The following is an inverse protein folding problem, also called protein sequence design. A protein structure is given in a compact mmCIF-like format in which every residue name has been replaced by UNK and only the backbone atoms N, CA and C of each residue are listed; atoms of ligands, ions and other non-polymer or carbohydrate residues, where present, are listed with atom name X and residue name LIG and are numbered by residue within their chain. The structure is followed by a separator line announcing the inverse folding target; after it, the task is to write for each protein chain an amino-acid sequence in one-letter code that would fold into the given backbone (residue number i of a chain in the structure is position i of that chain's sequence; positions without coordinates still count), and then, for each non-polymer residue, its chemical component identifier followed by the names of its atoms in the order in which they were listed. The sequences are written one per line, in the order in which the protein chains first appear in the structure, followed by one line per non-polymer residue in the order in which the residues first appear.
data_IF_622039150090
#
_entry.id   IF_622039150090
#
_cell.length_a   1.000
_cell.length_b   1.000
_cell.length_c   1.000
_cell.angle_alpha   90.00
_cell.angle_beta   90.00
_cell.angle_gamma   90.00
#
_symmetry.space_group_name_H-M   'P 1'
#
loop_
_entity.id
_entity.type
_entity.pdbx_description
1 polymer ?
#
# COMPACT_ATOMS: atom_id res chain seq x y z
N UNK A 1 -1.92 11.82 26.25
CA UNK A 1 -2.55 12.18 24.98
C UNK A 1 -2.60 13.35 24.44
N UNK A 2 -2.61 14.72 24.76
CA UNK A 2 -2.08 15.93 24.09
C UNK A 2 -0.55 15.37 23.38
N UNK A 3 0.64 15.65 24.07
CA UNK A 3 1.02 15.42 23.71
C UNK A 3 1.78 14.24 22.07
N UNK A 4 1.47 13.39 22.28
CA UNK A 4 1.19 12.01 20.88
C UNK A 4 0.30 12.51 19.89
N UNK A 5 -0.89 13.37 20.45
CA UNK A 5 -1.45 13.87 19.15
C UNK A 5 -0.20 15.78 18.34
N UNK A 6 0.51 16.09 18.90
CA UNK A 6 1.29 16.74 18.69
C UNK A 6 2.34 16.66 17.84
N UNK A 7 3.01 15.50 18.47
CA UNK A 7 4.32 14.61 17.76
C UNK A 7 3.92 14.39 16.34
N UNK A 8 2.33 13.63 16.74
CA UNK A 8 1.88 13.36 15.61
C UNK A 8 1.41 13.81 13.84
N UNK A 9 1.07 14.62 14.43
CA UNK A 9 0.69 16.44 13.69
C UNK A 9 1.92 16.45 12.87
N UNK A 10 3.14 17.20 13.97
CA UNK A 10 4.12 17.59 13.15
C UNK A 10 5.15 16.72 12.25
N UNK A 11 4.84 15.53 13.16
CA UNK A 11 5.74 14.07 12.04
C UNK A 11 4.84 14.11 10.47
N UNK A 12 3.57 14.33 10.57
CA UNK A 12 2.71 14.24 9.56
C UNK A 12 2.58 15.52 8.58
N UNK A 13 2.47 16.23 8.73
CA UNK A 13 2.88 17.68 8.26
C UNK A 13 4.10 17.91 7.38
N UNK A 14 5.17 17.61 8.38
CA UNK A 14 6.77 17.98 8.17
C UNK A 14 6.82 16.53 6.34
N UNK A 15 6.33 15.55 6.87
CA UNK A 15 6.69 14.70 6.20
C UNK A 15 5.66 14.73 4.68
N UNK A 16 4.65 15.46 4.92
CA UNK A 16 3.36 15.52 4.02
C UNK A 16 3.99 16.74 2.93
N UNK A 17 4.53 17.70 3.41
CA UNK A 17 5.51 19.43 3.37
C UNK A 17 6.43 19.06 2.05
N UNK A 18 6.84 17.99 2.02
CA UNK A 18 8.22 17.62 1.45
C UNK A 18 7.81 17.54 0.02
N UNK A 19 8.71 18.64 -1.14
CA UNK A 19 8.03 18.57 -2.54
C UNK A 19 8.09 16.60 -3.02
N UNK A 20 8.09 15.82 -2.55
CA UNK A 20 7.85 14.58 -2.92
C UNK A 20 6.77 14.31 -2.93
N UNK A 21 5.88 14.81 -1.97
CA UNK A 21 4.51 14.47 -2.36
C UNK A 21 3.88 15.25 -3.82
N UNK A 22 4.14 16.35 -3.79
CA UNK A 22 3.84 17.01 -5.38
C UNK A 22 3.59 16.17 -6.35
N UNK A 23 4.68 14.88 -6.60
CA UNK A 23 4.47 14.18 -7.81
C UNK A 23 3.74 13.01 -7.86
N UNK A 24 3.39 12.91 -6.21
CA UNK A 24 2.38 12.15 -6.02
C UNK A 24 1.03 11.75 -7.21
N UNK A 25 0.33 13.08 -7.04
CA UNK A 25 -0.78 13.20 -8.04
C UNK A 25 -0.46 12.98 -9.37
N UNK A 26 0.92 13.32 -9.51
CA UNK A 26 0.92 13.20 -10.91
C UNK A 26 1.42 11.85 -11.57
N UNK A 27 2.44 11.03 -10.65
CA UNK A 27 2.24 9.73 -10.74
C UNK A 27 1.16 8.71 -10.98
N UNK A 28 -0.39 9.09 -9.93
CA UNK A 28 -1.08 8.52 -9.75
C UNK A 28 -1.89 8.72 -11.51
N UNK A 29 -2.43 9.70 -11.83
CA UNK A 29 -3.29 10.31 -12.86
C UNK A 29 -2.13 9.92 -14.29
N UNK A 30 -0.71 9.07 -14.16
CA UNK A 30 -0.40 8.66 -15.68
C UNK A 30 -0.64 7.06 -15.21
N UNK A 31 -0.48 6.35 -13.78
CA UNK A 31 -0.60 5.24 -13.65
C UNK A 31 -2.26 4.91 -14.13
N UNK A 32 -3.18 5.95 -13.77
CA UNK A 32 -4.77 5.54 -14.12
C UNK A 32 -5.60 6.09 -15.84
N UNK A 33 -4.37 6.81 -16.30
CA UNK A 33 -4.37 6.63 -17.53
C UNK A 33 -4.18 5.94 -18.90
N UNK A 34 -2.56 5.29 -18.29
CA UNK A 34 -2.31 3.80 -18.56
C UNK A 34 -2.71 2.27 -18.19
N UNK A 35 -3.44 2.77 -17.01
CA UNK A 35 -4.19 1.26 -16.62
C UNK A 35 -5.74 1.22 -17.26
N UNK A 36 -6.20 2.45 -17.86
CA UNK A 36 -7.53 2.47 -18.71
C UNK A 36 -7.52 1.64 -20.01
N UNK A 37 -6.44 1.54 -20.56
CA UNK A 37 -6.32 0.10 -21.73
C UNK A 37 -6.06 -1.13 -21.20
N UNK A 38 -5.68 -1.21 -19.96
CA UNK A 38 -5.79 -2.45 -19.14
C UNK A 38 -7.01 -3.08 -18.73
N UNK A 39 -8.08 -1.79 -18.76
CA UNK A 39 -9.24 -2.00 -17.65
C UNK A 39 -10.58 -2.44 -19.08
N UNK A 40 -10.35 -1.68 -20.24
CA UNK A 40 -11.10 -1.18 -21.21
C UNK A 40 -11.19 -2.63 -22.40
N UNK A 41 -9.91 -3.39 -22.22
CA UNK A 41 -9.73 -4.41 -23.31
C UNK A 41 -9.56 -5.79 -22.82
N UNK A 42 -10.34 -6.74 -23.36
CA UNK A 42 -9.71 -7.83 -23.11
C UNK A 42 -8.87 -8.45 -24.33
N UNK A 43 -7.18 -8.75 -24.10
CA UNK A 43 -6.54 -9.13 -25.07
C UNK A 43 -6.47 -10.47 -25.41
N UNK A 44 -7.54 -11.26 -24.92
CA UNK A 44 -7.37 -12.71 -24.41
C UNK A 44 -8.67 -13.16 -25.08
N UNK A 45 -9.60 -12.26 -24.98
CA UNK A 45 -11.05 -12.48 -26.12
C UNK A 45 -11.14 -11.88 -27.29
N UNK A 46 -10.46 -10.98 -27.42
CA UNK A 46 -10.41 -9.26 -28.52
C UNK A 46 -11.68 -8.96 -28.19
N UNK A 47 -11.97 -8.70 -26.48
CA UNK A 47 -13.28 -8.05 -26.31
C UNK A 47 -13.50 -6.44 -25.87
N UNK A 48 -13.94 -5.86 -25.84
CA UNK A 48 -13.99 -4.13 -25.64
C UNK A 48 -15.08 -4.74 -24.41
N UNK A 49 -14.90 -4.29 -23.00
CA UNK A 49 -15.53 -4.41 -22.21
C UNK A 49 -16.25 -3.18 -21.36
N UNK A 50 -17.48 -3.14 -21.39
CA UNK A 50 -18.20 -1.71 -20.35
C UNK A 50 -17.58 -2.08 -19.21
N UNK A 51 -16.71 -0.23 -18.94
CA UNK A 51 -16.00 -0.22 -17.51
C UNK A 51 -16.44 1.03 -17.53
N UNK A 52 -16.11 1.44 -16.05
CA UNK A 52 -15.84 2.71 -15.75
C UNK A 52 -15.18 3.02 -14.74
N UNK A 53 -14.61 4.31 -14.25
CA UNK A 53 -13.77 4.91 -13.32
C UNK A 53 -13.69 4.08 -12.38
N UNK A 54 -14.20 3.16 -11.77
CA UNK A 54 -13.96 2.76 -10.90
C UNK A 54 -13.52 1.46 -10.36
N UNK A 55 -13.84 0.51 -11.85
CA UNK A 55 -12.85 -0.66 -12.54
C UNK A 55 -11.12 -0.60 -12.45
N UNK A 56 -10.68 1.26 -12.64
CA UNK A 56 -9.64 1.14 -12.59
C UNK A 56 -8.61 0.82 -11.16
N UNK A 57 -9.63 1.06 -10.24
CA UNK A 57 -8.52 1.03 -8.91
C UNK A 57 -8.23 -0.39 -8.61
N UNK A 58 -9.00 -1.41 -8.89
CA UNK A 58 -9.43 -3.07 -8.51
C UNK A 58 -8.22 -3.49 -9.42
N UNK A 59 -8.18 -2.66 -10.91
CA UNK A 59 -7.41 -3.19 -11.76
C UNK A 59 -5.97 -3.41 -11.64
N UNK A 60 -5.90 -1.63 -10.87
CA UNK A 60 -4.06 -1.31 -10.66
C UNK A 60 -3.56 -2.53 -9.51
N UNK A 61 -4.38 -2.36 -8.58
CA UNK A 61 -4.33 -2.89 -7.15
C UNK A 61 -4.08 -4.77 -7.23
N UNK A 62 -4.82 -4.97 -8.29
CA UNK A 62 -4.47 -6.44 -8.59
C UNK A 62 -3.24 -7.28 -9.32
N UNK A 63 -3.00 -6.17 -10.57
CA UNK A 63 -1.67 -5.91 -11.38
C UNK A 63 -0.65 -5.70 -10.11
N UNK A 64 -0.04 -7.09 -9.90
CA UNK A 64 1.65 -7.15 -9.06
C UNK A 64 2.38 -6.21 -9.93
N UNK A 65 2.47 -5.08 -10.38
CA UNK A 65 3.76 -3.96 -11.34
C UNK A 65 3.14 -2.87 -10.73
N UNK A 66 1.70 -2.48 -11.20
CA UNK A 66 1.49 -1.11 -10.22
C UNK A 66 1.45 -0.99 -8.93
N UNK A 67 0.94 -2.43 -8.34
CA UNK A 67 1.25 -2.48 -7.12
C UNK A 67 2.83 -2.35 -5.98
N UNK A 68 3.76 -3.22 -6.70
CA UNK A 68 4.73 -3.33 -5.94
C UNK A 68 5.95 -2.07 -6.51
N UNK A 69 5.56 -1.40 -8.07
CA UNK A 69 6.64 -0.39 -8.44
C UNK A 69 5.57 0.90 -7.67
N UNK A 70 4.28 1.56 -7.92
CA UNK A 70 3.21 2.74 -7.90
C UNK A 70 3.39 2.56 -6.46
N UNK A 71 2.67 1.31 -5.78
CA UNK A 71 2.01 1.96 -4.26
C UNK A 71 2.82 1.30 -3.71
N UNK A 72 4.17 0.73 -3.58
CA UNK A 72 5.00 0.00 -2.40
C UNK A 72 6.09 0.50 -2.37
N UNK A 73 7.09 0.64 -3.12
CA UNK A 73 7.98 1.25 -3.78
C UNK A 73 7.63 3.10 -3.85
N UNK A 74 7.00 3.46 -4.98
CA UNK A 74 6.92 4.79 -4.48
C UNK A 74 6.17 5.74 -2.92
N UNK A 75 5.29 4.62 -1.88
CA UNK A 75 5.13 5.13 -1.04
C UNK A 75 6.21 5.28 -0.08
N UNK A 76 7.26 4.31 -0.14
CA UNK A 76 8.43 3.98 0.65
C UNK A 76 9.60 4.80 0.56
N UNK A 77 9.50 5.34 -1.19
CA UNK A 77 10.28 7.05 -1.16
C UNK A 77 9.96 7.55 -0.36
N UNK A 78 8.63 8.31 0.08
CA UNK A 78 8.05 9.12 0.60
C UNK A 78 8.38 9.41 2.18
N UNK A 79 8.42 7.71 2.44
CA UNK A 79 8.43 7.63 4.06
C UNK A 79 9.54 7.37 4.79
N UNK A 80 10.00 6.48 4.07
CA UNK A 80 11.01 5.66 4.03
C UNK A 80 12.39 6.06 5.43
N UNK A 81 12.86 7.53 4.89
CA UNK A 81 13.58 8.39 5.01
C UNK A 81 13.65 9.28 5.83
N UNK A 82 12.28 8.85 7.02
CA UNK A 82 11.71 9.86 7.84
C UNK A 82 12.79 10.42 8.62
N UNK A 83 12.86 9.03 9.22
CA UNK A 83 13.81 8.85 10.42
C UNK A 83 15.29 9.74 9.95
N UNK A 84 15.89 9.36 8.94
CA UNK A 84 17.20 9.72 8.30
C UNK A 84 17.07 11.48 8.73
N UNK A 85 15.98 12.31 7.89
CA UNK A 85 15.93 13.73 7.37
C UNK A 85 15.57 13.93 8.92
N UNK A 86 14.45 13.47 10.14
CA UNK A 86 14.99 13.80 11.67
C UNK A 86 16.18 14.21 12.40
N UNK A 87 16.57 13.19 11.73
CA UNK A 87 18.02 13.06 12.67
C UNK A 87 19.35 13.88 11.80
N UNK A 88 18.85 14.44 10.62
CA UNK A 88 20.20 15.06 9.79
C UNK A 88 19.88 16.60 10.47
N UNK A 89 18.42 16.85 10.53
CA UNK A 89 18.01 18.05 11.15
C UNK A 89 18.16 18.30 12.36
N UNK A 90 18.73 17.89 13.32
CA UNK A 90 18.71 17.63 14.69
C UNK A 90 17.26 17.63 15.38
N UNK A 91 16.45 17.28 14.76
CA UNK A 91 15.03 17.43 15.60
C UNK A 91 15.16 16.10 15.94
N UNK A 92 15.41 14.99 16.09
CA UNK A 92 15.13 13.58 16.53
C UNK A 92 15.94 13.92 18.04
N UNK A 93 17.20 14.66 18.07
CA UNK A 93 17.73 15.01 19.26
C UNK A 93 17.30 15.99 19.89
N UNK A 94 16.32 16.77 19.88
CA UNK A 94 15.45 17.84 20.39
C UNK A 94 13.98 16.76 20.85
N UNK A 95 13.55 16.36 20.10
CA UNK A 95 12.41 15.39 20.60
C UNK A 95 12.64 14.38 21.58
N UNK A 96 13.54 13.76 21.53
CA UNK A 96 14.21 12.91 22.62
C UNK A 96 14.65 14.04 23.95
N UNK A 97 14.94 14.74 23.67
CA UNK A 97 15.71 15.18 24.91
C UNK A 97 14.53 15.97 25.55
N UNK A 98 13.59 16.17 24.79
CA UNK A 98 12.01 17.16 25.38
C UNK A 98 10.90 16.13 25.46
N UNK A 99 10.81 15.14 24.93
CA UNK A 99 9.73 14.24 25.32
C UNK A 99 10.12 13.56 26.43
N UNK A 100 8.21 13.22 27.68
CA UNK A 100 8.68 12.21 28.68
C UNK A 100 9.06 11.08 28.28
N UNK A 101 8.80 10.44 27.15
CA UNK A 101 9.07 9.50 26.77
C UNK A 101 9.14 8.84 25.14
N UNK A 102 10.68 8.51 25.46
CA UNK A 102 10.71 7.69 23.64
C UNK A 102 9.42 6.50 23.04
N UNK A 103 8.82 5.95 24.15
CA UNK A 103 7.66 5.07 23.66
C UNK A 103 6.81 5.84 23.00
N UNK A 104 6.30 7.43 23.46
CA UNK A 104 5.17 8.27 23.03
C UNK A 104 5.64 8.81 21.68
N UNK A 105 6.79 9.25 21.57
CA UNK A 105 7.57 9.19 20.15
C UNK A 105 7.04 8.26 19.24
N UNK A 106 7.94 7.01 19.45
CA UNK A 106 7.91 6.00 18.34
C UNK A 106 6.25 5.50 18.25
N UNK A 107 5.54 5.46 18.90
CA UNK A 107 3.89 5.51 18.77
C UNK A 107 3.38 6.38 18.02
N UNK A 108 3.74 8.18 17.76
CA UNK A 108 3.38 9.10 17.56
C UNK A 108 4.15 8.92 16.04
N UNK A 109 5.06 8.57 15.79
CA UNK A 109 5.87 7.92 14.26
C UNK A 109 4.79 6.96 13.52
N UNK A 110 4.59 6.09 14.52
CA UNK A 110 4.01 4.65 13.77
C UNK A 110 2.48 5.43 13.01
N UNK A 111 1.66 5.85 13.96
CA UNK A 111 0.49 6.82 13.31
C UNK A 111 0.31 7.48 12.41
N UNK A 112 1.70 8.15 12.41
CA UNK A 112 2.35 9.48 11.29
C UNK A 112 1.96 8.77 10.61
N UNK A 113 2.88 7.75 10.22
CA UNK A 113 2.97 6.85 9.19
C UNK A 113 1.51 6.60 8.69
N UNK A 114 0.51 6.06 9.20
CA UNK A 114 -0.44 5.24 8.98
C UNK A 114 -1.42 6.11 8.28
N UNK A 115 -1.53 8.07 9.17
CA UNK A 115 -2.06 8.74 8.46
C UNK A 115 -1.48 8.92 7.10
N UNK A 116 -0.03 9.38 6.77
CA UNK A 116 0.40 9.27 5.73
C UNK A 116 0.03 8.28 4.62
N UNK A 117 -0.13 6.84 4.89
CA UNK A 117 -0.55 5.90 3.94
C UNK A 117 -2.15 5.75 3.61
N UNK A 118 -2.87 6.50 5.12
CA UNK A 118 -4.50 6.71 4.19
C UNK A 118 -4.26 8.03 2.96
N UNK A 119 -3.82 8.95 3.14
CA UNK A 119 -3.79 10.27 1.90
C UNK A 119 -2.93 10.21 0.86
N UNK A 120 -2.04 9.08 0.97
CA UNK A 120 -1.39 8.36 -0.25
C UNK A 120 -2.29 7.78 -1.24
N UNK A 121 -3.27 6.94 -0.57
CA UNK A 121 -4.30 6.25 -0.92
C UNK A 121 -5.39 7.13 -1.29
N UNK A 122 -5.79 8.26 -0.37
CA UNK A 122 -6.68 8.57 -1.19
C UNK A 122 -6.45 9.85 -2.21
N UNK A 123 -5.61 10.15 -2.08
CA UNK A 123 -4.76 10.89 -3.73
C UNK A 123 -4.38 9.95 -4.86
N UNK A 124 -4.00 8.71 -4.44
CA UNK A 124 -4.22 7.35 -5.43
C UNK A 124 -5.29 7.14 -6.32
N UNK A 125 -6.60 6.71 -5.58
CA UNK A 125 -7.44 6.77 -5.86
C UNK A 125 -8.39 7.77 -6.91
N UNK A 126 -8.58 8.84 -5.94
CA UNK A 126 -8.74 10.16 -6.67
C UNK A 126 -8.10 10.56 -8.65
N UNK A 127 -6.61 10.50 -7.84
CA UNK A 127 -5.62 10.93 -9.06
C UNK A 127 -5.49 9.81 -10.27
N UNK A 128 -5.89 8.24 -10.07
CA UNK A 128 -6.05 7.44 -11.04
C UNK A 128 -7.56 7.57 -11.89
N UNK A 129 -9.16 7.62 -10.88
CA UNK A 129 -9.94 8.18 -11.63
C UNK A 129 -9.23 9.09 -12.37
N UNK A 130 -9.16 10.43 -12.22
CA UNK A 130 -8.81 11.46 -13.14
C UNK A 130 -8.17 11.12 -14.51
N UNK A 131 -6.68 10.28 -14.04
CA UNK A 131 -6.31 9.71 -15.38
C UNK A 131 -7.29 9.09 -16.37
N UNK A 132 -7.89 7.98 -15.45
CA UNK A 132 -8.91 6.99 -16.41
C UNK A 132 -9.93 7.93 -17.01
N UNK A 133 -10.18 8.77 -16.66
CA UNK A 133 -11.50 9.92 -16.97
C UNK A 133 -10.62 11.23 -18.29
N UNK A 134 -9.43 11.25 -18.39
CA UNK A 134 -8.10 11.87 -19.17
C UNK A 134 -8.24 10.94 -20.61
N UNK A 135 -8.03 9.37 -19.93
CA UNK A 135 -8.35 8.37 -21.26
C UNK A 135 -9.41 7.88 -21.80
N UNK A 136 -10.68 8.65 -21.36
CA UNK A 136 -12.33 8.58 -22.00
C UNK A 136 -12.90 7.44 -21.50
N UNK A 137 -12.51 6.71 -20.31
CA UNK A 137 -13.32 6.27 -19.37
C UNK A 137 -14.78 6.86 -18.93
N UNK A 138 -15.75 6.54 -18.69
CA UNK A 138 -16.38 7.01 -18.29
C UNK A 138 -16.71 7.51 -16.68
N UNK A 139 -16.85 8.62 -16.07
CA UNK A 139 -16.81 8.45 -14.85
C UNK A 139 -18.43 8.38 -14.80
N UNK A 140 -18.71 7.53 -13.76
CA UNK A 140 -20.18 6.67 -13.35
C UNK A 140 -19.53 6.31 -12.00
N UNK A 141 -21.12 6.86 -11.34
CA UNK A 141 -21.47 6.09 -9.92
C UNK A 141 -21.73 4.41 -9.66
N UNK A 142 -22.57 4.77 -10.94
CA UNK A 142 -23.26 2.90 -11.02
C UNK A 142 -22.09 1.79 -11.38
N UNK A 143 -22.43 0.81 -11.00
CA UNK A 143 -21.84 -0.52 -11.02
C UNK A 143 -21.70 -0.48 -12.29
N UNK A 144 -20.31 -0.81 -13.36
CA UNK A 144 -20.34 -1.20 -15.08
C UNK A 144 -20.92 -2.61 -14.97
N UNK A 145 -21.34 -3.22 -16.26
CA UNK A 145 -21.54 -4.38 -16.35
C UNK A 145 -20.26 -5.59 -16.06
N UNK A 146 -19.17 -4.92 -16.37
CA UNK A 146 -17.93 -5.90 -15.67
C UNK A 146 -18.12 -6.11 -14.23
N UNK A 147 -18.06 -5.13 -13.37
CA UNK A 147 -18.53 -5.52 -12.26
C UNK A 147 -19.62 -5.69 -11.45
N UNK A 148 -20.55 -6.14 -12.51
CA UNK A 148 -21.83 -6.74 -11.73
C UNK A 148 -22.04 -8.73 -12.69
N UNK A 149 -20.48 -8.64 -13.32
CA UNK A 149 -20.40 -10.21 -13.42
C UNK A 149 -20.26 -11.19 -12.11
N UNK A 150 -21.15 -12.18 -12.58
CA UNK A 150 -21.34 -13.22 -12.06
C UNK A 150 -20.50 -14.68 -12.28
N UNK A 151 -20.51 -15.57 -11.18
CA UNK A 151 -19.55 -16.61 -11.53
C UNK A 151 -19.82 -18.09 -12.55
N UNK A 152 -20.95 -17.59 -13.33
CA UNK A 152 -21.93 -18.38 -14.05
C UNK A 152 -20.82 -17.71 -15.36
N UNK A 153 -20.60 -16.36 -15.06
CA UNK A 153 -20.50 -15.73 -16.85
C UNK A 153 -19.03 -15.90 -16.82
N UNK A 154 -18.16 -16.20 -15.99
CA UNK A 154 -16.47 -16.76 -16.38
C UNK A 154 -15.98 -17.02 -17.63
N UNK A 155 -16.88 -18.59 -17.73
CA UNK A 155 -16.16 -18.89 -18.98
C UNK A 155 -16.75 -17.92 -20.52
N UNK A 156 -17.40 -16.95 -20.71
CA UNK A 156 -18.01 -16.11 -21.35
C UNK A 156 -17.12 -15.22 -21.96
N UNK A 157 -16.71 -14.78 -20.79
CA UNK A 157 -15.54 -12.84 -21.08
C UNK A 157 -15.15 -12.72 -20.06
N UNK A 158 -14.48 -13.17 -19.14
CA UNK A 158 -13.29 -13.38 -18.35
C UNK A 158 -13.25 -11.99 -16.88
N UNK A 159 -14.63 -11.36 -16.82
CA UNK A 159 -14.81 -10.37 -15.77
C UNK A 159 -14.71 -10.76 -14.36
N UNK A 160 -14.52 -10.17 -13.52
CA UNK A 160 -14.04 -10.05 -11.71
C UNK A 160 -15.20 -10.16 -10.97
N UNK A 161 -15.49 -12.21 -10.87
CA UNK A 161 -16.32 -11.50 -9.42
C UNK A 161 -16.15 -11.34 -8.16
N UNK A 162 -17.07 -10.17 -7.79
CA UNK A 162 -16.19 -9.93 -6.30
C UNK A 162 -17.10 -10.46 -5.34
N UNK A 163 -16.18 -11.28 -4.41
CA UNK A 163 -17.00 -12.04 -3.52
C UNK A 163 -18.12 -11.43 -2.09
N UNK A 164 -18.09 -9.79 -2.35
CA UNK A 164 -18.95 -9.35 -1.66
C UNK A 164 -20.16 -8.85 -2.58
N UNK A 165 -21.46 -8.57 -2.51
CA UNK A 165 -22.27 -7.76 -2.92
C UNK A 165 -22.43 -6.79 -2.66
N UNK A 166 -21.47 -5.91 -2.96
CA UNK A 166 -21.22 -4.25 -2.42
C UNK A 166 -21.26 -3.39 -3.16
N UNK A 167 -21.88 -2.13 -3.88
CA UNK A 167 -21.70 -1.28 -4.72
C UNK A 167 -20.33 -1.24 -4.97
N UNK A 168 -19.90 -1.04 -6.40
CA UNK A 168 -18.28 -0.28 -6.47
C UNK A 168 -17.38 0.48 -6.16
N UNK A 169 -18.25 1.84 -5.76
CA UNK A 169 -17.62 2.39 -4.48
C UNK A 169 -17.29 2.16 -3.25
N UNK A 170 -18.20 0.95 -2.62
CA UNK A 170 -17.97 0.15 -1.05
C UNK A 170 -16.66 -1.06 -1.34
N UNK A 171 -16.90 -1.01 -2.30
CA UNK A 171 -15.58 -2.77 -2.65
C UNK A 171 -14.31 -1.36 -2.51
N UNK A 172 -14.18 -0.42 -3.58
CA UNK A 172 -13.21 0.13 -3.96
C UNK A 172 -12.65 0.84 -2.67
N UNK A 173 -13.39 1.40 -1.34
CA UNK A 173 -13.07 1.78 -0.20
C UNK A 173 -12.61 0.96 0.53
N UNK A 174 -13.18 -0.16 0.70
CA UNK A 174 -12.59 -1.63 0.91
C UNK A 174 -11.00 -2.46 0.82
N UNK A 175 -10.88 -2.00 -0.35
CA UNK A 175 -9.71 -2.59 -0.54
C UNK A 175 -9.07 -1.51 -0.94
N UNK A 176 -8.99 -0.10 -1.04
CA UNK A 176 -8.14 0.75 -0.57
C UNK A 176 -7.82 0.70 1.16
N UNK A 177 -8.79 0.74 1.82
CA UNK A 177 -8.23 0.42 3.57
C UNK A 177 -7.41 -0.40 3.59
N UNK A 178 -7.52 -1.91 3.22
CA UNK A 178 -6.87 -2.64 2.83
C UNK A 178 -5.09 -2.47 2.45
N UNK A 179 -5.33 -1.91 1.27
CA UNK A 179 -3.82 -1.49 0.77
C UNK A 179 -3.13 -0.25 1.59
N UNK A 180 -3.54 0.67 2.41
CA UNK A 180 -3.12 1.88 2.73
C UNK A 180 -2.86 0.75 4.36
N UNK A 181 -3.36 0.01 4.91
CA UNK A 181 -2.93 -0.84 6.22
C UNK A 181 -1.58 -1.71 5.66
N UNK A 182 -1.74 -2.07 4.58
CA UNK A 182 -0.61 -2.75 4.20
C UNK A 182 0.56 -1.86 4.00
N UNK A 183 0.47 -0.66 3.55
CA UNK A 183 1.40 0.10 3.48
C UNK A 183 2.21 0.85 4.32
N UNK A 184 1.03 1.22 5.61
CA UNK A 184 1.23 1.07 6.57
C UNK A 184 2.22 0.14 7.48
N UNK A 185 2.07 -0.98 7.57
CA UNK A 185 3.26 -2.34 8.38
C UNK A 185 4.54 -1.86 7.07
N UNK A 186 4.27 -2.19 5.79
CA UNK A 186 5.56 -1.88 5.09
C UNK A 186 6.35 -1.05 5.45
N UNK A 187 6.16 0.28 5.30
CA UNK A 187 6.62 1.10 5.54
C UNK A 187 7.23 1.46 7.50
N UNK A 188 6.45 1.02 8.28
CA UNK A 188 7.39 0.70 9.62
C UNK A 188 8.43 -0.35 9.74
N UNK A 189 8.30 -1.39 8.84
CA UNK A 189 8.99 -2.25 8.92
C UNK A 189 10.44 -1.72 8.29
N UNK A 190 10.70 -0.79 7.55
CA UNK A 190 11.53 -0.17 6.40
C UNK A 190 11.74 1.24 7.38
N UNK A 191 11.36 1.21 8.22
CA UNK A 191 11.79 2.09 9.17
C UNK A 191 12.47 1.87 10.38
N UNK A 192 12.24 0.42 11.10
CA UNK A 192 12.58 -0.19 11.79
C UNK A 192 14.04 -0.72 11.23
N UNK A 193 13.85 -1.03 10.12
CA UNK A 193 15.38 -1.27 9.27
C UNK A 193 16.17 -0.33 9.11
N UNK A 194 15.61 1.03 9.12
CA UNK A 194 16.61 2.09 9.14
C UNK A 194 17.16 2.67 9.98
N UNK A 195 16.15 2.56 11.56
CA UNK A 195 17.17 2.44 12.64
C UNK A 195 18.20 1.71 12.79
N UNK A 196 18.59 0.25 12.14
CA UNK A 196 19.54 -0.35 12.61
C UNK A 196 20.63 0.45 11.32
N UNK A 197 20.33 0.23 10.06
CA UNK A 197 21.29 1.32 9.11
C UNK A 197 21.11 2.46 8.84
N UNK A 198 21.94 3.16 9.68
CA UNK A 198 21.86 4.49 10.01
C UNK A 198 22.33 5.41 8.30
N UNK A 199 21.93 4.81 6.86
CA UNK A 199 22.56 5.48 5.87
C UNK A 199 20.96 5.54 5.37
N UNK A 200 21.04 6.69 4.29
CA UNK A 200 19.78 7.35 3.53
C UNK A 200 19.56 6.49 2.28
N UNK A 201 20.80 5.17 1.85
CA UNK A 201 19.74 4.65 1.00
C UNK A 201 19.35 3.20 1.33
N UNK A 202 19.12 3.25 2.84
CA UNK A 202 18.89 1.78 3.33
C UNK A 202 17.42 1.84 2.90
N UNK A 203 16.12 2.27 3.05
CA UNK A 203 15.13 2.11 2.59
C UNK A 203 14.71 2.05 1.40
N UNK A 204 15.34 2.42 0.86
CA UNK A 204 15.63 2.09 -0.97
C UNK A 204 16.22 0.51 -1.21
N UNK A 205 17.27 0.13 -0.66
CA UNK A 205 17.64 -0.89 -0.75
C UNK A 205 16.63 -2.21 -0.09
N UNK A 206 16.38 -2.00 1.14
CA UNK A 206 15.60 -2.72 1.58
C UNK A 206 14.32 -3.32 0.42
N UNK A 207 13.65 -2.03 0.18
CA UNK A 207 12.83 -2.58 -0.49
C UNK A 207 13.23 -2.83 -2.24
N UNK A 208 13.87 -2.70 -2.93
CA UNK A 208 14.68 -3.27 -3.40
C UNK A 208 15.04 -4.47 -3.86
N UNK A 209 15.36 -5.21 -2.66
CA UNK A 209 15.92 -6.27 -2.33
C UNK A 209 14.73 -7.07 -2.03
N UNK A 210 13.49 -6.92 -1.12
CA UNK A 210 12.68 -7.69 -1.14
C UNK A 210 11.83 -7.57 -2.44
N UNK A 211 11.87 -6.41 -3.25
CA UNK A 211 11.11 -7.00 -4.72
C UNK A 211 11.70 -7.55 -5.61
N UNK A 212 13.32 -7.79 -5.47
CA UNK A 212 13.89 -9.00 -6.56
C UNK A 212 14.00 -10.23 -5.48
N UNK A 213 14.07 -9.98 -4.92
CA UNK A 213 13.83 -11.25 -3.85
C UNK A 213 12.49 -12.02 -4.20
N UNK A 214 11.78 -11.26 -4.43
CA UNK A 214 9.87 -11.70 -4.50
C UNK A 214 9.65 -12.47 -6.14
N UNK A 215 10.20 -11.40 -6.91
CA UNK A 215 10.90 -12.03 -8.33
C UNK A 215 10.89 -13.23 -8.43
N UNK A 216 12.65 -13.82 -7.88
CA UNK A 216 13.55 -14.41 -7.97
C UNK A 216 12.71 -15.75 -7.14
N UNK A 217 12.32 -15.73 -5.71
CA UNK A 217 12.17 -16.53 -5.23
C UNK A 217 10.24 -17.15 -5.35
N UNK A 218 9.81 -16.56 -5.83
CA UNK A 218 8.23 -16.52 -6.06
C UNK A 218 7.84 -18.27 -6.69
N UNK A 219 8.58 -18.57 -7.68
CA UNK A 219 8.49 -20.13 -8.36
C UNK A 219 9.06 -21.11 -7.29
N UNK A 220 9.68 -21.07 -5.71
CA UNK A 220 9.72 -22.06 -5.05
C UNK A 220 9.22 -21.34 -3.80
N UNK A 221 8.44 -20.42 -3.52
CA UNK A 221 7.34 -19.80 -2.30
C UNK A 221 6.08 -20.34 -2.93
N UNK A 222 5.60 -20.68 -4.27
CA UNK A 222 4.06 -20.77 -4.79
C UNK A 222 3.81 -22.28 -4.22
N UNK A 223 4.82 -23.46 -3.81
CA UNK A 223 4.54 -24.33 -3.78
C UNK A 223 4.79 -25.08 -2.13
N UNK A 224 4.61 -23.65 -1.16
CA UNK A 224 4.83 -24.03 0.29
C UNK A 224 4.18 -23.24 0.93
N UNK A 225 3.09 -23.93 1.23
CA UNK A 225 1.93 -23.02 2.29
C UNK A 225 2.29 -22.21 3.08
N UNK A 226 1.96 -20.55 2.93
CA UNK A 226 2.05 -19.63 4.35
C UNK A 226 3.29 -18.97 3.45
N UNK A 227 4.33 -19.59 2.50
CA UNK A 227 5.55 -18.98 2.54
C UNK A 227 5.09 -17.52 1.20
N UNK A 228 4.13 -17.91 0.39
CA UNK A 228 3.98 -16.97 -0.31
C UNK A 228 3.33 -15.45 0.69
N UNK A 229 3.32 -15.32 1.49
CA UNK A 229 3.31 -14.36 2.41
C UNK A 229 4.44 -13.47 2.28
N UNK A 230 5.80 -14.16 2.06
CA UNK A 230 6.97 -13.37 1.89
C UNK A 230 7.34 -12.64 0.27
N UNK A 231 6.46 -12.99 -0.51
CA UNK A 231 5.99 -12.58 -1.86
C UNK A 231 5.45 -11.27 -1.84
N UNK A 232 5.98 -10.41 -1.94
CA UNK A 232 5.51 -8.75 -1.89
C UNK A 232 4.24 -8.60 -2.79
N UNK A 233 4.01 -9.61 -4.16
CA UNK A 233 3.15 -9.84 -4.68
C UNK A 233 1.98 -9.96 -3.63
N UNK A 234 1.89 -11.51 -3.24
CA UNK A 234 1.24 -11.90 -2.98
C UNK A 234 0.40 -11.33 -1.55
N UNK A 235 1.49 -10.57 -0.91
CA UNK A 235 0.88 -10.21 0.31
C UNK A 235 0.26 -9.29 0.07
N UNK A 236 0.53 -8.15 -0.86
CA UNK A 236 -0.07 -6.72 -1.25
C UNK A 236 -1.51 -7.29 -2.18
N UNK A 237 -0.86 -7.83 -2.80
CA UNK A 237 -2.09 -8.39 -3.73
C UNK A 237 -3.32 -9.03 -3.10
N UNK A 238 -4.76 -8.35 -3.73
CA UNK A 238 -6.07 -8.54 -2.64
C UNK A 238 -7.05 -9.39 -3.66
N UNK A 239 -6.31 -10.49 -4.92
CA UNK A 239 -7.03 -11.11 -5.74
C UNK A 239 -7.51 -12.31 -5.46
N UNK A 240 -7.56 -12.00 -3.25
CA UNK A 240 -8.57 -12.93 -2.71
C UNK A 240 -9.81 -12.55 -2.65
N UNK A 241 -10.48 -11.31 -3.40
CA UNK A 241 -11.42 -11.06 -3.50
C UNK A 241 -12.09 -10.96 -5.12
N UNK A 242 -11.44 -11.58 -5.89
CA UNK A 242 -11.52 -11.90 -7.39
C UNK A 242 -12.25 -13.10 -7.70
N UNK A 243 -11.43 -14.56 -6.80
CA UNK A 243 -11.02 -15.46 -6.72
C UNK A 243 -11.44 -16.35 -5.80
N UNK A 244 -12.17 -17.63 -6.22
CA UNK A 244 -12.37 -18.33 -5.21
C UNK A 244 -11.34 -19.65 -5.36
N UNK A 245 -10.93 -19.95 -6.23
CA UNK A 245 -10.34 -21.36 -6.80
C UNK A 245 -8.26 -21.17 -6.12
N UNK A 246 -7.85 -19.48 -5.94
CA UNK A 246 -6.89 -20.10 -4.87
C UNK A 246 -6.96 -20.50 -3.93
N UNK A 247 -6.81 -21.78 -3.09
CA UNK A 247 -6.57 -22.58 -2.30
C UNK A 247 -5.86 -22.20 -1.37
N UNK A 248 -4.30 -21.42 -1.99
CA UNK A 248 -3.40 -21.03 -1.43
C UNK A 248 -3.52 -19.61 -0.90
N UNK A 249 -4.20 -18.41 -1.54
CA UNK A 249 -4.82 -17.11 -0.83
C UNK A 249 -5.04 -17.82 0.78
N UNK A 250 -4.45 -16.79 1.21
CA UNK A 250 -4.16 -16.78 2.96
C UNK A 250 -6.08 -15.72 2.95
N UNK A 251 -7.00 -16.20 3.76
CA UNK A 251 -8.36 -16.00 4.09
C UNK A 251 -8.25 -14.31 4.75
N UNK A 252 -9.34 -13.44 4.52
CA UNK A 252 -8.71 -11.97 5.36
C UNK A 252 -8.85 -11.84 6.97
N UNK A 253 -9.33 -12.82 7.66
CA UNK A 253 -8.44 -13.17 8.85
C UNK A 253 -7.49 -13.61 9.20
N UNK A 254 -6.99 -14.37 8.48
CA UNK A 254 -5.21 -15.03 8.24
C UNK A 254 -4.82 -13.91 8.06
N UNK A 255 -4.92 -13.02 7.16
CA UNK A 255 -4.13 -12.27 6.52
C UNK A 255 -3.96 -10.49 7.50
N UNK A 256 -4.99 -10.27 8.24
CA UNK A 256 -5.57 -9.55 9.78
C UNK A 256 -4.56 -10.22 10.85
N UNK A 257 -4.24 -11.26 11.49
CA UNK A 257 -3.12 -11.67 12.30
C UNK A 257 -2.25 -11.89 12.21
N UNK A 258 -1.62 -11.98 10.81
CA UNK A 258 0.00 -11.67 10.46
C UNK A 258 0.07 -10.18 10.29
N UNK A 259 -0.53 -9.31 9.66
CA UNK A 259 -0.53 -8.22 9.90
C UNK A 259 -0.70 -7.18 11.21
N UNK A 260 -1.19 -8.01 12.11
CA UNK A 260 -1.13 -7.26 13.64
C UNK A 260 -0.47 -7.73 14.19
N UNK A 261 0.49 -9.11 13.76
CA UNK A 261 1.60 -9.59 14.47
C UNK A 261 2.76 -8.89 14.03
N UNK A 262 3.15 -8.72 13.00
CA UNK A 262 3.99 -7.94 12.26
C UNK A 262 4.10 -6.88 13.05
N UNK A 263 2.98 -5.92 12.81
CA UNK A 263 2.79 -4.48 13.71
C UNK A 263 3.07 -4.26 15.39
N UNK A 264 2.70 -5.56 15.86
CA UNK A 264 3.16 -5.65 16.95
C UNK A 264 4.96 -6.23 17.26
N UNK A 265 5.02 -6.77 16.31
CA UNK A 265 6.84 -6.94 16.16
C UNK A 265 7.45 -5.97 16.27
N UNK A 266 6.99 -4.83 15.31
CA UNK A 266 7.43 -3.51 14.86
C UNK A 266 7.77 -2.82 16.22
N UNK A 267 6.17 -2.57 16.86
CA UNK A 267 6.13 -1.44 17.49
C UNK A 267 7.11 -2.03 18.64
N UNK A 268 7.13 -3.32 19.18
CA UNK A 268 7.76 -4.19 20.69
C UNK A 268 9.52 -3.60 20.38
N UNK A 269 9.78 -4.08 18.67
CA UNK A 269 11.37 -4.33 18.29
C UNK A 269 11.72 -2.30 18.21
N UNK A 270 10.69 -1.13 18.34
CA UNK A 270 11.40 0.01 18.24
C UNK A 270 11.44 0.58 19.93
N UNK A 271 10.85 -0.09 20.45
CA UNK A 271 10.41 0.16 21.97
C UNK A 271 11.71 0.08 22.38
N UNK A 272 12.42 -1.36 22.22
CA UNK A 272 13.34 -2.38 22.77
C UNK A 272 14.88 -1.44 22.33
N UNK A 273 14.66 -1.29 20.91
CA UNK A 273 16.09 -0.42 20.44
C UNK A 273 15.98 0.55 20.61
N UNK A 274 14.94 1.68 21.02
CA UNK A 274 14.92 2.99 21.81
C UNK A 274 15.45 2.90 23.14
N UNK A 275 15.14 1.77 23.79
CA UNK A 275 16.04 1.62 24.86
C UNK A 275 17.57 1.43 25.09
N UNK A 276 17.93 0.53 24.37
CA UNK A 276 19.27 0.39 24.25
C UNK A 276 20.14 1.31 23.68
N UNK A 277 19.36 2.50 22.45
CA UNK A 277 20.25 3.35 22.47
C UNK A 277 20.43 4.64 23.32
N UNK A 278 21.52 4.55 23.53
CA UNK A 278 22.50 5.59 24.44
C UNK A 278 22.69 6.49 23.23
N UNK A 279 21.95 7.13 23.27
CA UNK A 279 21.54 9.09 22.61
C UNK A 279 21.53 10.16 23.70
#
# INVERSE_FOLDING_TARGET
MRLLLQLTIISTLRSFGTWRWLLVPGVFTIAGFLCADDVSFDYTQQVERSVNTWDVIPVMLSNPFYLAWVFVLGFTLLVGDTLQQERNDGMLALIISRSSSRILWWNSKCISIAILSLCYIIIAVIMSMLGAVLAGIPFELTDSLSSQATWTMIHVQDWYPRIFDVSMPWFVFFISLYTAFTLWIIANIIIVVSFLFQHTFVPFATIAVWMISSFVFSPALEHIPGAQMLDVRYFVTYTKHFDAFFVYTPSLPMFLFIAIVLLMIVLSFGILRLHYLDI
#
